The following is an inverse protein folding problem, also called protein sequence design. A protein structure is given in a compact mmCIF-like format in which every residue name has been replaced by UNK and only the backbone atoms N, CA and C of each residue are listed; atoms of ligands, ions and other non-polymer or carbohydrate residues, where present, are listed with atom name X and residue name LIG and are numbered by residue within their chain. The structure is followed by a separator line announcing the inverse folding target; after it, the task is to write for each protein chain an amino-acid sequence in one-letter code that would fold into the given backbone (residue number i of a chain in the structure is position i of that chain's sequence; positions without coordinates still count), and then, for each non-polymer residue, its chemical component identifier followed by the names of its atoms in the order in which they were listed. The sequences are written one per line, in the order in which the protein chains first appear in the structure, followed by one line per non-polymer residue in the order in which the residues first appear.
data_IF_150165100175
#
_entry.id   IF_150165100175
#
_cell.length_a   1.000
_cell.length_b   1.000
_cell.length_c   1.000
_cell.angle_alpha   90.00
_cell.angle_beta   90.00
_cell.angle_gamma   90.00
#
_symmetry.space_group_name_H-M   'P 1'
#
loop_
_entity.id
_entity.type
_entity.pdbx_description
1 polymer ?
#
# COMPACT_ATOMS: atom_id res chain seq x y z
N UNK A 1 17.66 -0.08 19.10
CA UNK A 1 17.45 -0.12 17.29
C UNK A 1 16.20 1.26 17.28
N UNK A 2 15.91 1.78 16.48
CA UNK A 2 14.80 2.85 16.72
C UNK A 2 13.58 1.98 15.94
N UNK A 3 12.40 1.49 16.65
CA UNK A 3 11.65 0.98 16.37
C UNK A 3 10.63 1.29 15.00
N UNK A 4 11.21 1.31 13.64
CA UNK A 4 10.57 1.91 12.78
C UNK A 4 9.17 1.36 12.67
N UNK A 5 8.17 2.21 12.78
CA UNK A 5 6.54 2.35 12.74
C UNK A 5 5.97 1.39 11.53
N UNK A 6 6.04 -0.07 11.66
CA UNK A 6 5.16 -0.47 10.46
C UNK A 6 3.49 -0.75 10.74
N UNK A 7 3.15 -0.82 9.62
CA UNK A 7 1.57 -0.56 9.04
C UNK A 7 1.30 -2.07 8.57
N UNK A 8 -0.05 -2.15 8.82
CA UNK A 8 -0.35 -3.95 7.88
C UNK A 8 -1.13 -3.03 6.79
N UNK A 9 -1.14 -3.08 5.71
CA UNK A 9 -1.71 -3.45 4.06
C UNK A 9 -2.13 -4.46 3.67
N UNK A 10 -3.42 -4.33 3.05
CA UNK A 10 -3.81 -5.55 2.08
C UNK A 10 -3.18 -5.07 0.72
N UNK A 11 -2.77 -5.60 -0.16
CA UNK A 11 -2.15 -5.95 -1.14
C UNK A 11 -2.10 -6.70 -2.01
N UNK A 12 -2.65 -6.39 -3.67
CA UNK A 12 -3.60 -7.38 -4.60
C UNK A 12 -2.51 -8.62 -5.01
N UNK A 13 -2.46 -9.81 -4.20
CA UNK A 13 -1.87 -10.84 -4.69
C UNK A 13 -1.41 -10.90 -5.73
N UNK A 14 -1.65 -10.31 -6.82
CA UNK A 14 -0.75 -10.30 -8.16
C UNK A 14 0.72 -9.69 -7.80
N UNK A 15 0.72 -8.70 -7.04
CA UNK A 15 1.78 -7.90 -6.61
C UNK A 15 2.81 -9.09 -6.30
N UNK A 16 2.32 -10.11 -5.68
CA UNK A 16 3.30 -11.05 -4.96
C UNK A 16 4.59 -11.69 -6.01
N UNK A 17 3.71 -11.52 -7.66
CA UNK A 17 5.21 -11.89 -8.29
C UNK A 17 6.26 -10.96 -8.38
N UNK A 18 6.25 -9.92 -7.61
CA UNK A 18 7.57 -9.34 -7.63
C UNK A 18 8.47 -9.46 -5.98
N UNK A 19 9.45 -9.38 -5.85
CA UNK A 19 10.57 -9.78 -4.31
C UNK A 19 9.70 -8.74 -3.56
N UNK A 20 9.49 -9.13 -2.04
CA UNK A 20 9.20 -8.53 -1.43
C UNK A 20 9.61 -7.07 -0.99
N UNK A 21 11.20 -7.25 -1.31
CA UNK A 21 12.04 -6.20 -1.04
C UNK A 21 11.23 -4.55 -2.19
N UNK A 22 11.53 -5.06 -3.09
CA UNK A 22 10.97 -4.31 -4.72
C UNK A 22 9.66 -3.93 -4.56
N UNK A 23 8.72 -4.90 -3.80
CA UNK A 23 7.23 -4.74 -3.77
C UNK A 23 7.27 -3.03 -2.29
N UNK A 24 7.80 -3.53 -1.30
CA UNK A 24 8.49 -2.85 -0.11
C UNK A 24 9.21 -1.21 -0.58
N UNK A 25 10.13 -1.26 -1.49
CA UNK A 25 10.63 0.19 -2.03
C UNK A 25 9.56 1.19 -2.75
N UNK A 26 8.72 0.24 -3.52
CA UNK A 26 7.76 0.48 -4.66
C UNK A 26 6.46 1.23 -3.63
N UNK A 27 6.15 0.77 -3.01
CA UNK A 27 4.70 1.66 -2.08
C UNK A 27 5.75 2.81 -1.21
N UNK A 28 6.21 2.39 -0.48
CA UNK A 28 7.00 3.33 0.16
C UNK A 28 7.26 4.85 -0.65
N UNK A 29 8.14 4.33 -1.66
CA UNK A 29 8.39 5.28 -3.10
C UNK A 29 7.13 6.42 -3.22
N UNK A 30 6.03 5.67 -3.52
CA UNK A 30 5.08 6.00 -4.13
C UNK A 30 3.68 6.62 -3.19
N UNK A 31 3.89 6.12 -2.19
CA UNK A 31 2.84 6.83 -0.95
C UNK A 31 3.81 8.04 -0.69
N UNK A 32 4.88 8.12 -0.42
CA UNK A 32 5.94 8.99 0.31
C UNK A 32 5.63 10.05 -0.69
N UNK A 33 5.86 10.09 -1.91
CA UNK A 33 5.59 11.22 -2.82
C UNK A 33 4.69 11.59 -3.10
N UNK A 34 3.44 10.82 -3.24
CA UNK A 34 1.93 11.61 -3.06
C UNK A 34 1.55 12.10 -1.30
N UNK A 35 2.43 11.80 -0.39
CA UNK A 35 1.74 12.08 0.84
C UNK A 35 2.99 13.62 0.85
N UNK A 36 3.75 13.52 -0.04
CA UNK A 36 4.49 14.84 0.46
C UNK A 36 3.83 16.12 -0.80
N UNK A 37 3.35 15.35 -2.03
CA UNK A 37 2.10 16.55 -2.47
C UNK A 37 1.15 16.62 -2.15
N UNK A 38 0.21 15.83 -1.38
CA UNK A 38 -1.50 16.34 -0.86
C UNK A 38 -1.24 16.56 0.14
N UNK A 39 -0.70 16.48 1.28
CA UNK A 39 -0.65 16.15 2.20
C UNK A 39 -1.17 14.44 3.19
N UNK A 40 -1.80 13.56 2.40
CA UNK A 40 -2.61 12.31 2.91
C UNK A 40 -1.95 11.09 2.13
N UNK A 41 -2.58 10.24 2.60
CA UNK A 41 -1.60 9.09 1.88
C UNK A 41 -2.86 8.37 0.89
N UNK A 42 -3.93 8.75 1.73
CA UNK A 42 -5.15 7.69 0.95
C UNK A 42 -5.58 8.68 -0.47
N UNK A 43 -5.54 7.97 -1.69
CA UNK A 43 -5.68 8.10 -2.75
C UNK A 43 -4.34 7.86 -3.69
N UNK A 44 -3.34 7.40 -2.70
CA UNK A 44 -2.24 7.04 -3.28
C UNK A 44 -1.91 5.88 -4.68
N UNK A 45 -2.39 6.36 -5.55
CA UNK A 45 -2.06 5.03 -6.78
C UNK A 45 -0.62 4.45 -6.89
N UNK A 46 -0.86 3.20 -7.07
CA UNK A 46 0.85 2.18 -7.34
C UNK A 46 0.42 1.36 -8.85
N UNK A 47 0.99 1.35 -9.66
CA UNK A 47 0.71 0.26 -10.78
C UNK A 47 1.87 -0.75 -10.36
N UNK A 48 1.81 -2.09 -10.47
CA UNK A 48 3.10 -2.85 -10.71
C UNK A 48 1.95 -4.01 -11.19
N UNK A 49 2.92 -4.08 -12.51
CA UNK A 49 3.05 -5.32 -13.60
C UNK A 49 0.89 -5.27 -13.92
N UNK A 50 0.41 -4.24 -14.57
CA UNK A 50 -0.41 -3.68 -15.13
C UNK A 50 -1.49 -3.74 -14.35
N UNK A 51 -1.40 -4.25 -13.06
CA UNK A 51 -2.49 -4.04 -11.59
C UNK A 51 -2.19 -2.44 -11.28
N UNK A 52 -3.18 -1.36 -11.43
CA UNK A 52 -3.36 -0.21 -10.73
C UNK A 52 -4.34 -0.88 -9.30
N UNK A 53 -3.45 -0.16 -8.06
CA UNK A 53 -4.66 -0.32 -6.81
C UNK A 53 -4.29 1.34 -6.28
N UNK A 54 -5.36 1.72 -5.40
CA UNK A 54 -5.45 3.12 -4.88
C UNK A 54 -5.49 2.81 -3.14
N UNK A 55 -4.49 3.24 -2.39
CA UNK A 55 -4.65 3.39 -1.03
C UNK A 55 -5.96 3.92 -0.83
N UNK A 56 -6.64 3.06 0.12
CA UNK A 56 -7.74 3.53 0.99
C UNK A 56 -7.66 2.81 2.78
N UNK A 57 -8.56 3.76 3.55
CA UNK A 57 -8.85 2.98 4.23
C UNK A 57 -10.18 2.70 4.73
N UNK A 58 -9.82 0.81 5.22
CA UNK A 58 -11.08 0.44 5.43
C UNK A 58 -11.16 -0.39 6.57
N UNK A 59 -11.93 -0.16 7.58
CA UNK A 59 -12.21 0.09 9.22
C UNK A 59 -10.70 -0.38 9.61
N UNK A 60 -9.94 1.03 9.57
CA UNK A 60 -8.61 0.96 10.26
C UNK A 60 -7.63 0.47 9.45
N UNK A 61 -7.96 -0.71 8.59
CA UNK A 61 -6.86 -1.60 8.07
C UNK A 61 -6.86 -0.52 6.83
N UNK A 62 -4.85 -0.27 6.43
CA UNK A 62 -4.99 0.39 4.66
C UNK A 62 -5.23 -0.83 3.63
N UNK A 63 -5.84 -0.27 2.63
CA UNK A 63 -5.60 -1.08 1.72
C UNK A 63 -5.78 -0.93 0.21
N UNK A 64 -4.74 -1.20 -0.33
CA UNK A 64 -4.49 -1.36 -2.17
C UNK A 64 -5.58 -1.71 -3.05
N UNK A 65 -6.50 -1.06 -3.04
CA UNK A 65 -8.16 -1.52 -3.92
C UNK A 65 -7.46 -1.09 -4.90
N UNK A 66 -7.56 -2.64 -5.57
CA UNK A 66 -7.59 -2.55 -7.20
C UNK A 66 -8.75 -1.54 -8.24
N UNK A 67 -8.43 -0.82 -8.75
CA UNK A 67 -9.13 0.06 -9.82
C UNK A 67 -10.25 -0.84 -10.59
N UNK A 68 -9.85 -2.37 -10.73
CA UNK A 68 -10.84 -3.14 -11.29
C UNK A 68 -11.59 -3.85 -10.02
N UNK A 69 -11.26 -3.89 -8.79
CA UNK A 69 -12.02 -3.85 -8.05
C UNK A 69 -13.04 -3.25 -7.73
N UNK A 70 -14.56 -3.43 -7.80
CA UNK A 70 -15.80 -2.65 -7.86
C UNK A 70 -16.16 -3.07 -6.17
N UNK A 71 -15.47 -4.08 -5.47
CA UNK A 71 -16.14 -4.10 -4.01
C UNK A 71 -16.31 -3.26 -3.25
N UNK A 72 -17.03 -3.13 -2.24
CA UNK A 72 -16.59 -1.96 -1.12
C UNK A 72 -15.70 -2.50 -0.23
N UNK A 73 -15.47 -3.90 -0.04
CA UNK A 73 -15.26 -4.74 0.95
C UNK A 73 -14.16 -5.78 0.41
N UNK A 74 -13.17 -5.48 1.18
CA UNK A 74 -12.02 -6.32 0.67
C UNK A 74 -11.90 -7.32 1.06
N UNK A 75 -11.77 -8.64 -0.26
CA UNK A 75 -11.82 -9.95 -0.68
C UNK A 75 -10.20 -10.65 0.33
N UNK A 76 -10.13 -11.22 1.25
CA UNK A 76 -9.19 -11.58 1.75
C UNK A 76 -8.42 -12.67 0.43
N UNK A 77 -9.07 -13.02 -0.27
CA UNK A 77 -8.53 -14.45 -1.18
C UNK A 77 -7.81 -13.72 -2.36
N UNK A 78 -8.11 -12.37 -2.31
CA UNK A 78 -7.49 -11.70 -3.64
C UNK A 78 -6.42 -10.95 -3.23
N UNK A 79 -6.19 -10.43 -1.72
CA UNK A 79 -5.55 -10.01 -1.09
C UNK A 79 -4.45 -10.23 0.29
N UNK A 80 -3.21 -10.25 0.01
CA UNK A 80 -2.62 -10.47 1.12
C UNK A 80 -1.83 -9.47 2.16
N UNK A 81 -1.83 -9.71 3.38
CA UNK A 81 -1.49 -8.87 4.23
C UNK A 81 0.23 -8.46 4.19
N UNK A 82 1.04 -7.73 3.74
CA UNK A 82 1.83 -6.91 4.09
C UNK A 82 2.05 -5.90 4.83
N UNK A 83 3.52 -5.96 5.21
CA UNK A 83 3.73 -4.96 6.03
C UNK A 83 4.62 -3.89 5.87
N UNK A 84 4.50 -2.54 5.74
CA UNK A 84 5.18 -1.64 5.02
C UNK A 84 5.70 -0.48 6.09
N UNK A 85 6.84 0.38 6.23
CA UNK A 85 7.31 1.33 7.20
C UNK A 85 6.25 2.33 7.08
N UNK A 86 5.86 3.17 7.75
CA UNK A 86 4.53 4.14 8.40
C UNK A 86 5.74 5.70 7.52
N UNK A 87 5.32 5.48 6.41
CA UNK A 87 6.04 7.10 5.34
C UNK A 87 5.42 8.35 6.66
N UNK A 88 4.76 8.49 7.37
CA UNK A 88 4.76 9.57 8.10
C UNK A 88 5.82 9.31 9.66
N UNK A 89 5.94 8.63 9.99
CA UNK A 89 7.06 8.08 10.94
C UNK A 89 8.29 7.80 10.46
N UNK A 90 8.81 7.84 9.22
CA UNK A 90 9.79 7.38 8.53
C UNK A 90 10.67 8.63 7.67
N UNK A 91 9.99 10.04 8.09
CA UNK A 91 10.87 10.89 7.92
C UNK A 91 11.85 11.37 8.75
N UNK A 92 13.05 10.36 8.12
CA UNK A 92 14.28 10.21 8.87
C UNK A 92 15.24 10.16 7.51
#
# INVERSE_FOLDING_TARGET
MPFYHRVYCWVPRSWLSVSWEALQKVLVKEISEYYMKYGRAEGSAVRINGTTARLQLHNETYWMRDDLDLRTIPNLKDYYTFQIPCVHCNRL
#
